data_IF_142173378366
#
_entry.id   IF_142173378366
#
_cell.length_a   1.000
_cell.length_b   1.000
_cell.length_c   1.000
_cell.angle_alpha   90.00
_cell.angle_beta   90.00
_cell.angle_gamma   90.00
#
_symmetry.space_group_name_H-M   'P 1'
#
loop_
_entity.id
_entity.type
_entity.pdbx_description
1 polymer ?
#
# COMPACT_ATOMS: atom_id res chain seq x y z
N UNK A 1 8.75 -16.47 -2.15
CA UNK A 1 7.88 -17.00 -2.75
C UNK A 1 6.43 -16.15 -2.57
N UNK A 2 5.40 -16.09 -3.35
CA UNK A 2 4.18 -15.19 -3.07
C UNK A 2 3.01 -16.31 -3.16
N UNK A 3 3.35 -17.59 -3.44
CA UNK A 3 2.35 -18.38 -3.75
C UNK A 3 0.99 -18.68 -2.83
N UNK A 4 1.59 -18.40 -1.43
CA UNK A 4 0.83 -18.55 -0.60
C UNK A 4 -0.26 -17.68 -0.26
N UNK A 5 0.07 -16.22 -0.52
CA UNK A 5 -1.42 -15.27 -0.42
C UNK A 5 -2.21 -14.92 -1.34
N UNK A 6 -1.93 -15.93 -2.53
CA UNK A 6 -2.88 -16.02 -3.52
C UNK A 6 -3.55 -17.55 -3.56
N UNK A 7 -3.69 -18.39 -2.46
CA UNK A 7 -4.42 -19.35 -2.72
C UNK A 7 -5.96 -19.49 -2.04
N UNK A 8 -6.27 -17.98 -1.86
CA UNK A 8 -7.56 -17.70 -1.26
C UNK A 8 -8.54 -17.63 -1.97
N UNK A 9 -9.84 -18.37 -1.31
CA UNK A 9 -11.14 -18.15 -1.53
C UNK A 9 -12.02 -17.09 -2.01
N UNK A 10 -11.96 -16.08 -1.38
CA UNK A 10 -12.94 -15.30 -2.07
C UNK A 10 -12.89 -14.55 -2.79
N UNK A 11 -13.86 -13.74 -3.50
CA UNK A 11 -13.95 -13.56 -4.73
C UNK A 11 -13.33 -12.30 -5.05
N UNK A 12 -13.11 -11.84 -4.18
CA UNK A 12 -12.59 -10.45 -4.28
C UNK A 12 -11.34 -10.06 -3.02
N UNK A 13 -10.34 -9.53 -2.88
CA UNK A 13 -9.08 -9.26 -1.80
C UNK A 13 -8.57 -7.98 -2.48
N UNK A 14 -8.43 -6.80 -1.79
CA UNK A 14 -7.72 -5.64 -1.89
C UNK A 14 -6.72 -5.46 -0.57
N UNK A 15 -5.47 -5.40 -1.18
CA UNK A 15 -4.80 -4.77 -0.11
C UNK A 15 -4.99 -3.56 0.69
N UNK A 16 -5.48 -3.88 2.21
CA UNK A 16 -6.01 -2.48 3.40
C UNK A 16 -4.45 -2.40 3.74
N UNK A 17 -4.96 -0.62 3.18
CA UNK A 17 -3.61 -0.03 3.32
C UNK A 17 -4.39 0.82 4.30
N UNK A 18 -3.73 1.06 5.85
CA UNK A 18 -4.52 1.40 6.79
C UNK A 18 -4.09 3.46 6.74
N UNK A 19 -2.48 3.73 5.41
CA UNK A 19 -2.34 4.92 5.84
C UNK A 19 -2.58 6.07 4.82
N UNK A 20 -4.37 5.77 4.10
CA UNK A 20 -4.71 6.75 3.83
C UNK A 20 -6.06 7.17 4.04
N UNK A 21 -6.43 8.31 3.64
CA UNK A 21 -8.07 8.54 3.88
C UNK A 21 -8.76 7.21 2.90
N UNK A 22 -8.02 6.52 1.85
CA UNK A 22 -8.20 5.81 1.10
C UNK A 22 -7.74 4.27 1.73
N UNK A 23 -8.50 3.42 2.44
CA UNK A 23 -8.49 2.32 3.20
C UNK A 23 -8.00 1.04 2.63
N UNK A 24 -8.67 1.16 1.19
CA UNK A 24 -7.76 0.21 0.52
C UNK A 24 -6.74 0.25 -0.84
N UNK A 25 -5.42 -0.29 -1.22
CA UNK A 25 -5.01 0.14 -1.82
C UNK A 25 -4.51 -0.60 -3.56
N UNK A 26 -4.83 0.50 -4.34
CA UNK A 26 -5.14 -0.24 -5.40
C UNK A 26 -3.50 -0.93 -6.37
N UNK A 27 -2.89 -1.10 -5.68
CA UNK A 27 -1.69 -1.94 -6.06
C UNK A 27 -1.52 -3.18 -5.97
N UNK A 28 -2.96 -3.85 -4.55
CA UNK A 28 -2.28 -5.43 -4.62
C UNK A 28 -3.73 -5.99 -4.58
N UNK A 29 -4.43 -6.37 -5.73
CA UNK A 29 -6.11 -7.32 -5.47
C UNK A 29 -6.05 -8.53 -6.37
N UNK A 30 -6.49 -9.55 -5.93
CA UNK A 30 -6.86 -10.39 -6.40
C UNK A 30 -8.46 -10.81 -6.34
N UNK A 31 -9.19 -11.16 -7.73
CA UNK A 31 -10.56 -11.76 -7.88
C UNK A 31 -10.52 -12.69 -8.65
N UNK A 32 -12.11 -13.53 -8.50
CA UNK A 32 -12.31 -14.29 -9.26
C UNK A 32 -12.77 -13.56 -10.43
N UNK A 33 -12.76 -14.11 -11.73
CA UNK A 33 -13.11 -13.63 -13.16
C UNK A 33 -14.44 -13.48 -13.13
N UNK A 34 -14.94 -12.12 -13.36
CA UNK A 34 -16.41 -11.98 -13.59
C UNK A 34 -17.13 -10.95 -12.05
N UNK A 35 -15.80 -11.37 -11.06
CA UNK A 35 -16.32 -10.59 -9.65
C UNK A 35 -16.40 -8.58 -9.47
N UNK A 36 -17.18 -8.54 -8.75
CA UNK A 36 -17.67 -7.02 -8.73
C UNK A 36 -17.52 -6.35 -10.33
N UNK A 37 -18.49 -6.40 -10.79
CA UNK A 37 -18.58 -5.84 -12.26
C UNK A 37 -19.08 -4.32 -12.17
N UNK A 38 -19.88 -4.11 -11.41
CA UNK A 38 -20.14 -2.84 -10.98
C UNK A 38 -19.09 -1.83 -10.95
N UNK A 39 -17.54 -2.17 -10.19
CA UNK A 39 -16.33 -1.40 -10.13
C UNK A 39 -16.22 -1.00 -11.59
N UNK A 40 -16.39 -1.31 -12.64
CA UNK A 40 -16.11 -0.84 -14.47
C UNK A 40 -17.33 -0.46 -14.63
N UNK A 41 -19.15 -0.90 -14.57
CA UNK A 41 -19.82 -0.52 -14.96
C UNK A 41 -20.16 1.04 -14.37
N UNK A 42 -19.73 1.14 -13.20
CA UNK A 42 -19.64 2.72 -12.33
C UNK A 42 -18.31 3.39 -13.05
N UNK A 43 -17.56 2.87 -13.39
CA UNK A 43 -16.62 3.89 -14.11
C UNK A 43 -17.30 4.86 -15.06
N UNK A 44 -17.38 6.37 -14.86
CA UNK A 44 -17.17 7.40 -15.70
C UNK A 44 -16.11 8.01 -15.73
N UNK A 45 -15.53 8.21 -17.41
CA UNK A 45 -13.97 8.76 -17.69
C UNK A 45 -14.02 10.42 -17.30
N UNK A 46 -15.43 10.51 -17.41
CA UNK A 46 -15.56 12.13 -16.86
C UNK A 46 -15.57 12.69 -15.34
N UNK A 47 -15.61 11.50 -14.65
CA UNK A 47 -15.14 12.13 -13.12
C UNK A 47 -13.92 12.72 -12.93
N UNK A 48 -12.58 11.86 -13.89
CA UNK A 48 -11.13 12.43 -13.71
C UNK A 48 -11.22 12.77 -14.78
N UNK A 49 -11.09 14.02 -14.68
CA UNK A 49 -10.69 15.75 -15.29
C UNK A 49 -9.58 15.88 -14.90
N UNK A 50 -8.28 15.79 -16.11
CA UNK A 50 -6.81 16.80 -15.78
C UNK A 50 -7.17 17.95 -14.75
N UNK A 51 -5.90 18.30 -13.71
CA UNK A 51 -6.24 19.74 -14.04
C UNK A 51 -5.13 20.70 -14.66
N UNK A 52 -5.32 21.53 -13.74
CA UNK A 52 -4.72 22.62 -14.86
C UNK A 52 -2.90 22.20 -15.51
N UNK A 53 -2.22 21.22 -14.90
CA UNK A 53 -1.18 20.84 -15.04
C UNK A 53 -1.11 19.02 -16.13
N UNK A 54 -2.29 19.02 -16.98
CA UNK A 54 -2.34 17.61 -17.05
C UNK A 54 -2.54 16.75 -16.46
N UNK A 55 -2.16 16.67 -15.28
CA UNK A 55 -2.37 15.29 -13.85
C UNK A 55 -3.66 15.22 -13.57
N UNK A 56 -4.10 13.98 -13.30
CA UNK A 56 -5.12 13.47 -13.28
C UNK A 56 -5.12 13.49 -11.58
N UNK A 57 -5.65 14.48 -11.11
CA UNK A 57 -5.14 14.92 -9.69
C UNK A 57 -6.01 14.34 -8.54
N UNK A 58 -7.53 14.17 -9.30
CA UNK A 58 -8.53 13.19 -8.44
C UNK A 58 -8.77 11.87 -8.95
N UNK A 59 -8.15 11.23 -9.79
CA UNK A 59 -8.69 10.06 -10.70
C UNK A 59 -7.23 8.84 -10.20
N UNK A 60 -7.26 8.03 -9.02
CA UNK A 60 -6.68 7.03 -9.26
C UNK A 60 -7.87 6.07 -9.30
N UNK A 61 -7.20 4.59 -9.37
CA UNK A 61 -7.88 3.05 -9.62
C UNK A 61 -8.21 3.03 -7.96
N UNK A 62 -7.23 3.45 -6.97
CA UNK A 62 -7.53 2.93 -5.03
C UNK A 62 -8.62 4.25 -4.95
N UNK A 63 -8.63 5.48 -5.66
CA UNK A 63 -9.36 5.98 -5.35
C UNK A 63 -11.71 5.63 -6.13
N UNK A 64 -11.15 5.50 -6.97
CA UNK A 64 -12.49 4.80 -7.92
C UNK A 64 -12.60 3.21 -6.97
N UNK A 65 -11.98 2.40 -6.63
CA UNK A 65 -11.65 1.58 -5.92
C UNK A 65 -12.96 1.58 -4.55
N UNK A 66 -12.24 2.68 -3.86
CA UNK A 66 -12.63 3.01 -2.44
C UNK A 66 -14.57 3.35 -2.63
N UNK A 67 -14.36 3.85 -3.59
CA UNK A 67 -15.63 4.71 -3.66
C UNK A 67 -16.76 3.86 -3.85
N UNK A 68 -16.59 2.74 -4.35
CA UNK A 68 -17.31 1.65 -4.92
C UNK A 68 -17.44 0.48 -4.15
N UNK A 69 -16.34 0.12 -3.73
CA UNK A 69 -15.94 -1.06 -2.16
C UNK A 69 -15.72 -0.78 -1.18
N UNK A 70 -15.53 0.28 -0.69
CA UNK A 70 -15.38 0.13 0.62
C UNK A 70 -16.77 0.80 1.14
N UNK A 71 -17.15 0.42 2.68
CA UNK A 71 -16.21 -0.65 3.32
C UNK A 71 -17.30 -1.86 3.19
N UNK A 72 -16.06 -3.10 2.96
CA UNK A 72 -16.84 -4.55 3.25
C UNK A 72 -16.05 -5.68 2.74
N UNK A 73 -15.07 -5.25 1.92
CA UNK A 73 -14.12 -5.89 0.93
C UNK A 73 -12.69 -6.67 2.00
N UNK A 74 -12.56 -7.86 1.78
CA UNK A 74 -11.46 -8.84 2.56
C UNK A 74 -10.08 -8.37 2.12
N UNK A 75 -9.06 -8.02 2.88
CA UNK A 75 -7.98 -7.36 2.85
C UNK A 75 -6.47 -7.64 2.92
N UNK A 76 -5.30 -8.11 2.67
CA UNK A 76 -4.18 -8.52 3.21
C UNK A 76 -3.87 -7.39 3.70
N UNK A 77 -2.98 -7.64 4.90
CA UNK A 77 -2.58 -7.23 6.21
C UNK A 77 -1.26 -7.32 6.16
N UNK A 78 -0.14 -7.12 7.07
CA UNK A 78 0.52 -7.51 7.77
C UNK A 78 0.78 -8.87 8.31
N UNK A 79 -0.37 -9.12 8.61
CA UNK A 79 -0.30 -10.58 9.23
C UNK A 79 -0.50 -11.88 8.03
N UNK A 80 -0.94 -11.00 6.58
CA UNK A 80 -0.63 -11.88 5.39
C UNK A 80 1.23 -11.77 4.85
N UNK A 81 1.67 -10.84 5.78
CA UNK A 81 3.13 -10.59 4.90
C UNK A 81 3.22 -9.05 3.58
N UNK A 82 2.41 -8.67 3.60
CA UNK A 82 1.77 -7.07 2.78
C UNK A 82 2.37 -6.44 3.81
N UNK A 83 3.18 -5.26 3.11
CA UNK A 83 4.28 -4.54 3.85
C UNK A 83 3.95 -3.49 2.94
N UNK A 84 3.91 -2.10 3.74
CA UNK A 84 4.66 -1.29 2.76
C UNK A 84 5.93 -0.59 3.41
N UNK A 85 6.59 -0.34 2.70
CA UNK A 85 8.20 0.23 2.79
C UNK A 85 8.04 1.40 4.05
N UNK A 86 7.14 2.52 3.87
CA UNK A 86 7.77 3.33 3.90
C UNK A 86 6.85 4.02 5.39
N UNK A 87 6.20 3.02 5.54
CA UNK A 87 5.22 2.96 6.76
C UNK A 87 5.32 2.10 7.54
N UNK A 88 5.56 0.40 7.50
CA UNK A 88 5.94 -0.66 8.32
C UNK A 88 7.50 -0.78 8.35
N UNK A 89 8.17 -0.43 7.15
CA UNK A 89 9.72 -0.98 7.55
C UNK A 89 10.22 -0.61 7.97
N UNK A 90 10.43 1.19 7.04
CA UNK A 90 11.72 2.40 7.26
C UNK A 90 11.84 2.89 8.54
N UNK A 91 12.94 2.91 9.30
CA UNK A 91 13.50 3.36 9.81
C UNK A 91 14.09 5.07 10.56
N UNK A 92 12.71 5.12 10.96
CA UNK A 92 12.99 6.80 10.94
C UNK A 92 14.05 7.54 12.02
N UNK A 93 14.51 6.31 12.66
CA UNK A 93 15.63 6.73 14.26
C UNK A 93 14.82 7.69 15.45
N UNK A 94 15.83 7.32 16.49
CA UNK A 94 15.09 7.96 17.60
C UNK A 94 15.18 9.73 17.62
N UNK A 95 15.62 10.66 16.83
CA UNK A 95 15.19 12.06 16.82
C UNK A 95 14.12 12.51 16.18
N UNK A 96 13.08 11.30 15.41
CA UNK A 96 12.26 12.13 14.59
C UNK A 96 10.83 11.16 15.11
N UNK A 97 10.59 10.80 16.43
CA UNK A 97 9.52 10.33 16.97
C UNK A 97 8.41 11.29 16.43
N UNK A 98 8.76 12.74 16.32
CA UNK A 98 8.06 13.59 16.25
C UNK A 98 7.83 13.96 14.66
N UNK A 99 8.65 13.80 13.80
CA UNK A 99 8.72 14.08 12.19
C UNK A 99 7.67 12.68 11.53
N UNK A 100 7.84 11.66 12.30
CA UNK A 100 6.98 10.34 12.43
C UNK A 100 5.46 10.85 13.01
N UNK A 101 6.03 11.15 13.94
CA UNK A 101 4.16 11.58 15.27
C UNK A 101 3.65 12.21 13.98
N UNK A 102 4.47 13.67 13.27
CA UNK A 102 3.79 14.72 11.90
C UNK A 102 3.14 13.71 11.26
N UNK A 103 3.73 12.91 10.58
CA UNK A 103 3.22 11.89 9.47
C UNK A 103 2.69 11.25 9.36
N UNK A 104 2.32 11.00 10.46
CA UNK A 104 0.97 9.58 10.96
C UNK A 104 -0.33 10.60 11.26
N UNK A 105 0.75 11.95 12.08
CA UNK A 105 -0.87 12.78 12.51
C UNK A 105 -1.66 13.06 11.02
N UNK A 106 -0.66 13.50 10.06
CA UNK A 106 -0.92 14.32 8.95
C UNK A 106 -1.55 12.86 7.77
N UNK A 107 -1.32 12.13 7.74
CA UNK A 107 -1.50 11.03 6.95
C UNK A 107 -2.20 9.76 7.21
N UNK A 108 -2.62 9.50 8.57
CA UNK A 108 -3.25 8.08 9.24
C UNK A 108 -4.23 8.74 10.00
N UNK A 109 -5.40 7.31 9.98
CA UNK A 109 -6.69 8.10 11.04
C UNK A 109 -6.01 7.58 12.82
N UNK A 110 -6.90 8.32 13.08
CA UNK A 110 -6.74 7.97 14.75
C UNK A 110 -6.82 6.84 15.24
N UNK A 111 -5.94 5.93 15.64
CA UNK A 111 -6.23 4.64 15.92
C UNK A 111 -5.33 3.45 15.28
N UNK A 112 -4.07 4.43 14.45
CA UNK A 112 -3.33 3.14 13.72
C UNK A 112 -2.28 2.43 14.90
N UNK A 113 -2.82 1.28 14.93
CA UNK A 113 -1.70 0.62 15.91
C UNK A 113 -0.48 -0.09 15.00
N UNK A 114 0.77 0.39 15.76
CA UNK A 114 2.28 0.56 15.81
C UNK A 114 1.98 -1.09 15.29
N UNK A 115 2.49 -1.22 13.71
CA UNK A 115 3.59 -2.11 13.68
C UNK A 115 4.72 -1.88 14.50
N UNK A 116 5.63 -3.14 15.46
CA UNK A 116 6.62 -2.71 15.88
C UNK A 116 7.15 -2.60 15.73
N UNK A 117 8.59 -1.99 15.71
CA UNK A 117 10.10 -2.08 15.78
C UNK A 117 10.85 -2.55 14.64
N UNK A 118 9.98 -1.55 13.54
CA UNK A 118 10.97 -1.04 12.09
C UNK A 118 12.35 -0.61 12.34
N UNK A 119 13.21 -0.82 12.60
CA UNK A 119 14.63 -0.99 13.13
C UNK A 119 15.21 -0.97 11.33
N UNK A 120 14.48 -0.87 10.45
CA UNK A 120 14.88 -1.06 8.76
C UNK A 120 14.94 -2.56 8.68
N UNK A 121 14.64 -3.45 9.16
CA UNK A 121 15.07 -4.85 9.20
C UNK A 121 13.93 -5.57 8.18
N UNK A 122 13.68 -6.28 7.99
CA UNK A 122 12.42 -6.81 6.52
C UNK A 122 12.02 -8.13 7.94
N UNK A 123 10.42 -7.83 7.65
CA UNK A 123 9.65 -8.50 8.84
C UNK A 123 9.99 -9.95 8.22
N UNK A 124 9.94 -10.85 9.62
CA UNK A 124 9.87 -12.66 8.80
C UNK A 124 9.14 -13.20 8.10
N UNK A 125 7.97 -12.50 8.09
CA UNK A 125 6.64 -13.46 7.48
C UNK A 125 6.80 -12.13 6.41
N UNK A 126 7.38 -10.96 5.82
CA UNK A 126 7.33 -10.34 4.94
C UNK A 126 7.10 -11.67 3.29
N UNK A 127 6.48 -11.18 2.57
CA UNK A 127 6.23 -12.13 1.57
C UNK A 127 6.44 -10.92 0.38
N UNK A 128 5.78 -9.78 0.64
CA UNK A 128 5.34 -8.48 -0.60
C UNK A 128 5.67 -7.08 0.57
N UNK A 129 6.51 -6.07 -0.18
CA UNK A 129 6.86 -4.85 0.27
C UNK A 129 7.01 -4.18 -1.24
N UNK A 130 5.78 -3.27 -0.72
CA UNK A 130 5.56 -1.63 -1.98
C UNK A 130 6.32 -0.87 -1.25
N UNK A 131 6.81 -0.20 -2.48
CA UNK A 131 7.68 0.90 -1.81
C UNK A 131 6.59 2.14 -3.03
N UNK A 132 5.58 2.63 -1.77
CA UNK A 132 4.60 3.89 -2.72
C UNK A 132 4.87 4.89 -2.20
N UNK A 133 5.09 6.06 -3.15
CA UNK A 133 5.67 7.70 -3.32
C UNK A 133 6.39 7.40 -3.33
N UNK A 134 7.52 7.89 -2.70
CA UNK A 134 8.98 9.05 -3.36
C UNK A 134 10.16 7.54 -2.98
N UNK A 135 10.15 6.73 -2.64
CA UNK A 135 11.08 5.47 -2.38
C UNK A 135 10.78 4.67 -3.46
N UNK A 136 12.50 4.27 -3.84
CA UNK A 136 12.21 3.33 -5.16
C UNK A 136 13.29 2.23 -4.89
N UNK A 137 12.79 1.16 -4.94
CA UNK A 137 13.89 -0.22 -4.78
C UNK A 137 15.61 0.08 -5.51
N UNK A 138 15.77 0.56 -6.52
CA UNK A 138 16.91 1.00 -7.47
C UNK A 138 17.45 2.01 -6.85
N UNK A 139 17.07 2.91 -5.76
CA UNK A 139 17.83 3.83 -5.34
C UNK A 139 19.04 3.08 -4.79
N UNK A 140 20.28 3.56 -5.20
CA UNK A 140 21.38 2.97 -4.08
C UNK A 140 21.75 3.46 -3.19
N UNK A 141 21.23 4.47 -2.75
CA UNK A 141 21.68 5.10 -1.36
C UNK A 141 20.58 4.23 -0.45
N UNK A 142 19.45 3.93 -0.96
CA UNK A 142 18.26 3.42 -0.43
C UNK A 142 19.01 1.70 0.01
N UNK A 143 19.44 0.82 -0.86
CA UNK A 143 20.04 -0.30 -1.26
C UNK A 143 20.98 -0.28 -0.16
N UNK A 144 22.01 0.82 -0.02
CA UNK A 144 23.23 1.06 1.39
C UNK A 144 22.69 0.79 2.56
N UNK A 145 21.65 1.51 3.14
CA UNK A 145 20.51 1.75 3.79
C UNK A 145 20.16 0.36 4.42
N UNK A 146 19.23 -0.33 3.31
CA UNK A 146 18.49 -1.42 3.41
C UNK A 146 19.17 -3.11 2.38
N UNK A 147 20.12 -3.31 3.31
CA UNK A 147 20.73 -3.68 2.23
C UNK A 147 19.95 -5.29 1.76
N UNK A 148 19.05 -5.80 2.77
CA UNK A 148 17.87 -6.71 1.84
C UNK A 148 17.35 -6.26 0.90
N UNK A 149 16.94 -5.11 0.43
CA UNK A 149 16.82 -4.48 -0.85
C UNK A 149 17.13 -4.37 -2.04
N UNK A 150 18.72 -4.62 -1.88
CA UNK A 150 19.62 -5.05 -2.41
C UNK A 150 19.55 -6.78 -2.82
N UNK A 151 19.50 -7.70 -2.19
CA UNK A 151 19.55 -8.68 -1.93
C UNK A 151 18.10 -9.66 -2.98
N UNK A 152 16.69 -8.81 -2.57
CA UNK A 152 16.18 -9.27 -3.26
C UNK A 152 15.39 -8.10 -4.52
N UNK A 153 15.97 -6.70 -4.87
CA UNK A 153 15.71 -5.92 -5.91
C UNK A 153 16.37 -6.61 -6.99
N UNK A 154 16.02 -7.70 -7.96
CA UNK A 154 17.24 -7.73 -9.24
C UNK A 154 16.20 -7.48 -10.54
N UNK A 155 17.16 -6.68 -11.28
CA UNK A 155 16.76 -6.30 -12.78
C UNK A 155 17.21 -6.87 -13.72
#
# INVERSE_FOLDING_TARGET
DITPIFTRDEDFIIWGEDWRKLPYCGALWMLKCGARPHVWDRFNPEDYQPNAHGLYSKGSDQKHINKILYPGEVTWTDRDGVYNFATDVKDYGEDTERQRAHFLRAHCKKGHKKVKGSDGALPDNARIVFFNGAHDPSNKQLQKEYPWIQEYWHL
#
